data_IF_272888750550
#
_entry.id   IF_272888750550
#
_cell.length_a   1.000
_cell.length_b   1.000
_cell.length_c   1.000
_cell.angle_alpha   90.00
_cell.angle_beta   90.00
_cell.angle_gamma   90.00
#
_symmetry.space_group_name_H-M   'P 1'
#
loop_
_entity.id
_entity.type
_entity.pdbx_description
1 polymer ?
#
# COMPACT_ATOMS: atom_id res chain seq x y z
N UNK A 1 -9.65 12.93 27.54
CA UNK A 1 -9.48 13.82 28.49
C UNK A 1 -11.40 14.77 27.72
N UNK A 2 -11.72 15.06 27.10
CA UNK A 2 -13.05 15.81 26.44
C UNK A 2 -14.35 14.71 27.89
N UNK A 3 -14.64 13.42 27.15
CA UNK A 3 -15.55 12.60 27.95
C UNK A 3 -15.40 12.38 29.17
N UNK A 4 -13.84 12.51 29.89
CA UNK A 4 -13.52 12.65 31.26
C UNK A 4 -14.18 13.87 32.13
N UNK A 5 -13.97 14.75 31.17
CA UNK A 5 -13.94 16.32 32.13
C UNK A 5 -15.78 16.51 31.99
N UNK A 6 -16.29 15.88 31.00
CA UNK A 6 -17.74 16.03 30.62
C UNK A 6 -18.25 15.31 31.87
N UNK A 7 -17.45 14.34 32.34
CA UNK A 7 -18.00 13.55 33.40
C UNK A 7 -18.95 12.39 33.18
N UNK A 8 -18.49 11.55 31.83
CA UNK A 8 -19.09 10.95 31.04
C UNK A 8 -18.30 9.81 31.54
N UNK A 9 -19.15 8.83 31.93
CA UNK A 9 -18.45 7.17 32.17
C UNK A 9 -18.01 6.21 30.66
N UNK A 10 -16.85 5.99 30.27
CA UNK A 10 -16.81 5.42 29.14
C UNK A 10 -17.41 4.11 29.09
N UNK A 11 -18.12 3.35 28.10
CA UNK A 11 -18.83 2.12 27.83
C UNK A 11 -17.51 0.92 28.19
N UNK A 12 -16.52 1.34 27.83
CA UNK A 12 -15.24 0.34 27.53
C UNK A 12 -14.03 1.23 27.94
N UNK A 13 -12.71 0.45 27.40
CA UNK A 13 -11.50 0.98 27.81
C UNK A 13 -11.10 1.59 26.26
N UNK A 14 -10.43 2.62 26.32
CA UNK A 14 -9.85 3.31 25.25
C UNK A 14 -8.30 3.13 25.45
N UNK A 15 -7.67 2.52 24.61
CA UNK A 15 -6.70 2.26 24.21
C UNK A 15 -6.04 3.28 22.99
N UNK A 16 -4.88 3.62 23.41
CA UNK A 16 -3.70 4.55 22.14
C UNK A 16 -3.01 3.62 22.66
N UNK A 17 -2.19 3.07 21.09
CA UNK A 17 -1.17 2.47 21.14
C UNK A 17 -0.20 3.46 19.76
N UNK A 18 0.59 4.09 20.37
CA UNK A 18 1.90 5.08 19.76
C UNK A 18 3.05 4.01 19.37
N UNK A 19 2.73 3.86 18.29
CA UNK A 19 3.98 2.80 17.27
C UNK A 19 5.08 4.29 16.63
N UNK A 20 6.20 3.14 16.38
CA UNK A 20 7.35 3.68 15.84
C UNK A 20 7.41 3.04 13.89
N UNK A 21 8.15 3.46 13.17
CA UNK A 21 8.34 3.03 11.88
C UNK A 21 6.84 2.36 11.07
N UNK A 22 6.09 3.74 11.23
CA UNK A 22 4.74 3.46 10.22
C UNK A 22 5.52 3.78 8.60
N UNK A 23 6.18 4.62 8.54
CA UNK A 23 7.19 5.01 7.29
C UNK A 23 8.08 3.92 6.45
N UNK A 24 8.55 3.25 7.64
CA UNK A 24 9.86 1.73 7.16
C UNK A 24 8.96 0.50 7.02
N UNK A 25 8.01 0.14 7.02
CA UNK A 25 7.08 -0.69 7.06
C UNK A 25 5.64 -1.41 8.24
N UNK A 26 5.70 -0.97 9.11
CA UNK A 26 4.91 -0.56 10.28
C UNK A 26 5.37 -1.39 11.56
N UNK A 27 7.02 -2.14 11.65
CA UNK A 27 7.17 -2.37 12.25
C UNK A 27 6.70 -3.03 14.01
N UNK A 28 6.62 -1.40 13.98
CA UNK A 28 5.83 -1.18 15.70
C UNK A 28 4.39 -1.64 15.90
N UNK A 29 3.35 -1.35 14.98
CA UNK A 29 2.51 -2.25 14.94
C UNK A 29 2.13 -3.59 15.13
N UNK A 30 3.20 -4.22 13.58
CA UNK A 30 3.39 -5.50 13.49
C UNK A 30 3.93 -6.28 15.38
N UNK A 31 4.70 -5.69 16.02
CA UNK A 31 5.20 -6.13 17.11
C UNK A 31 4.23 -5.69 17.96
N UNK A 32 3.31 -4.88 18.55
CA UNK A 32 1.75 -5.01 18.96
C UNK A 32 0.81 -5.83 18.48
N UNK A 33 0.78 -6.01 17.47
CA UNK A 33 -0.14 -6.82 16.82
C UNK A 33 0.20 -8.65 17.51
N UNK A 34 1.59 -8.80 17.15
CA UNK A 34 2.11 -10.29 17.28
C UNK A 34 2.47 -10.30 18.71
N UNK A 35 2.59 -9.56 19.98
CA UNK A 35 2.41 -9.05 21.41
C UNK A 35 0.86 -9.23 21.93
N UNK A 36 -0.19 -9.44 20.76
CA UNK A 36 -1.26 -9.92 20.98
C UNK A 36 -2.26 -9.05 21.94
N UNK A 37 -1.77 -7.76 20.90
CA UNK A 37 -2.71 -6.61 21.31
C UNK A 37 -3.68 -6.41 20.53
N UNK A 38 -4.90 -6.37 20.80
CA UNK A 38 -6.39 -6.58 20.35
C UNK A 38 -7.34 -5.31 20.81
N UNK A 39 -8.09 -5.05 20.15
CA UNK A 39 -9.55 -4.22 20.25
C UNK A 39 -10.75 -4.79 19.38
N UNK A 40 -12.01 -4.24 19.81
CA UNK A 40 -13.08 -4.56 19.15
C UNK A 40 -13.54 -3.69 17.85
N UNK A 41 -12.51 -2.28 18.08
CA UNK A 41 -12.44 -1.44 16.81
C UNK A 41 -11.07 -0.40 16.87
N UNK A 42 -10.23 -0.39 15.82
CA UNK A 42 -9.04 -0.01 15.96
C UNK A 42 -9.47 1.16 14.90
N UNK A 43 -8.68 2.41 15.04
CA UNK A 43 -8.78 3.36 14.12
C UNK A 43 -7.08 3.48 13.75
N UNK A 44 -6.89 3.55 12.79
CA UNK A 44 -6.00 4.46 12.63
C UNK A 44 -5.52 5.70 11.40
N UNK A 45 -4.55 6.10 12.49
CA UNK A 45 -5.41 8.07 12.56
C UNK A 45 -3.89 8.29 12.04
N UNK A 46 -4.80 8.02 9.99
CA UNK A 46 -4.03 8.74 9.34
C UNK A 46 -4.79 10.05 8.68
N UNK A 47 -4.03 11.06 7.87
CA UNK A 47 -4.58 12.27 7.57
C UNK A 47 -5.24 11.58 6.22
N UNK A 48 -6.91 11.60 5.97
CA UNK A 48 -7.84 11.00 5.43
C UNK A 48 -8.50 12.52 4.48
N UNK A 49 -8.21 13.94 4.58
CA UNK A 49 -9.05 14.62 4.18
C UNK A 49 -10.40 14.51 4.65
N UNK A 50 -11.09 14.29 5.71
CA UNK A 50 -12.44 14.40 6.27
C UNK A 50 -13.35 12.91 5.79
N UNK A 51 -12.35 11.65 5.28
CA UNK A 51 -12.89 11.00 4.60
C UNK A 51 -12.92 9.58 5.13
N UNK A 52 -13.79 8.91 5.61
CA UNK A 52 -13.73 7.36 5.72
C UNK A 52 -12.73 6.46 4.76
N UNK A 53 -12.04 5.94 5.46
CA UNK A 53 -11.43 5.02 4.61
C UNK A 53 -11.43 3.68 5.20
N UNK A 54 -12.09 2.95 4.61
CA UNK A 54 -12.31 1.43 4.50
C UNK A 54 -11.47 -0.20 3.49
N UNK A 55 -10.65 0.81 3.00
CA UNK A 55 -9.75 0.03 2.21
C UNK A 55 -8.44 0.54 1.96
N UNK A 56 -7.60 -0.20 1.69
CA UNK A 56 -6.30 0.39 0.63
C UNK A 56 -5.63 -1.07 0.12
N UNK A 57 -4.95 0.06 -0.69
CA UNK A 57 -4.23 -1.15 -1.59
C UNK A 57 -2.70 -1.89 -1.21
N UNK A 58 -2.51 -2.93 -1.64
CA UNK A 58 -1.00 -3.95 -1.24
C UNK A 58 -0.03 -2.82 -1.87
N UNK A 59 0.81 -3.12 -1.64
CA UNK A 59 2.40 -3.13 -2.52
C UNK A 59 3.04 -4.26 -2.48
N UNK A 60 4.18 -4.34 -3.35
CA UNK A 60 5.30 -5.05 -3.64
C UNK A 60 6.27 -4.58 -4.56
N UNK A 61 7.38 -4.56 -3.99
CA UNK A 61 8.60 -4.06 -4.41
C UNK A 61 9.22 -5.13 -5.03
N UNK A 62 10.01 -5.16 -6.41
CA UNK A 62 10.76 -5.77 -7.08
C UNK A 62 11.81 -5.14 -7.31
N UNK A 63 13.08 -6.38 -7.33
CA UNK A 63 14.23 -5.76 -7.80
C UNK A 63 14.44 -6.65 -9.24
N UNK A 64 14.57 -6.29 -10.23
CA UNK A 64 15.19 -7.46 -11.20
C UNK A 64 16.31 -6.93 -12.01
N UNK A 65 17.41 -8.02 -12.04
CA UNK A 65 18.71 -8.18 -12.23
C UNK A 65 18.96 -8.89 -13.85
N UNK A 66 19.93 -8.10 -14.64
CA UNK A 66 20.05 -8.61 -15.77
C UNK A 66 21.76 -8.66 -16.31
N UNK A 67 21.98 -9.79 -16.74
CA UNK A 67 23.46 -9.84 -16.98
C UNK A 67 23.39 -10.01 -18.51
N UNK A 68 24.06 -9.36 -19.17
CA UNK A 68 24.43 -8.61 -20.60
C UNK A 68 25.74 -9.27 -20.73
N UNK A 69 26.26 -8.81 -22.34
CA UNK A 69 27.76 -9.04 -22.15
C UNK A 69 28.35 -7.93 -23.35
N UNK A 70 28.95 -6.99 -21.85
CA UNK A 70 29.89 -6.04 -22.35
C UNK A 70 30.65 -5.94 -23.75
N UNK A 71 30.84 -5.57 -24.90
CA UNK A 71 31.74 -5.07 -25.59
C UNK A 71 31.43 -3.91 -26.14
N UNK A 72 32.91 -3.36 -27.32
CA UNK A 72 33.15 -2.17 -27.46
C UNK A 72 31.50 -2.21 -28.58
N UNK A 73 30.88 -0.80 -28.76
CA UNK A 73 29.86 -0.54 -29.57
C UNK A 73 30.09 -0.45 -30.90
N UNK A 74 30.79 -0.39 -31.27
CA UNK A 74 31.29 -0.55 -32.84
C UNK A 74 31.36 -2.14 -33.59
N UNK A 75 31.45 -2.84 -32.43
CA UNK A 75 31.37 -4.74 -32.30
C UNK A 75 30.17 -5.09 -31.48
N UNK A 76 29.56 -4.48 -31.49
CA UNK A 76 27.81 -4.76 -31.19
C UNK A 76 27.32 -6.43 -31.24
N UNK A 77 27.82 -6.89 -32.37
CA UNK A 77 27.20 -8.43 -32.68
C UNK A 77 28.37 -9.02 -31.12
N UNK A 78 29.25 -8.85 -31.05
CA UNK A 78 30.16 -9.93 -30.13
C UNK A 78 29.59 -9.67 -28.91
N UNK A 79 28.53 -9.05 -28.48
CA UNK A 79 28.05 -8.39 -27.04
C UNK A 79 26.63 -8.94 -27.09
N UNK A 80 26.23 -8.93 -25.98
CA UNK A 80 24.22 -8.80 -25.48
C UNK A 80 24.22 -7.18 -24.27
N UNK A 81 23.50 -6.44 -25.10
CA UNK A 81 23.37 -5.34 -24.00
C UNK A 81 22.06 -5.86 -23.54
N UNK A 82 22.43 -5.96 -21.97
CA UNK A 82 21.66 -5.66 -20.60
C UNK A 82 20.51 -4.75 -20.54
N UNK A 83 20.67 -3.45 -21.23
CA UNK A 83 19.58 -2.54 -21.30
C UNK A 83 18.62 -2.92 -22.33
N UNK A 84 19.08 -3.22 -23.77
CA UNK A 84 17.78 -4.06 -24.39
C UNK A 84 16.94 -5.27 -24.16
N UNK A 85 17.45 -5.66 -23.15
CA UNK A 85 17.00 -7.11 -22.56
C UNK A 85 15.80 -6.83 -21.46
N UNK A 86 16.73 -5.66 -20.68
CA UNK A 86 15.11 -4.91 -19.45
C UNK A 86 14.29 -4.34 -20.21
N UNK A 87 14.31 -3.21 -21.79
CA UNK A 87 13.20 -3.23 -22.06
C UNK A 87 12.54 -3.72 -22.66
N UNK A 88 13.23 -4.92 -22.97
CA UNK A 88 12.23 -6.27 -23.32
C UNK A 88 10.93 -6.75 -22.21
N UNK A 89 11.83 -7.19 -20.94
CA UNK A 89 11.43 -7.96 -20.14
C UNK A 89 9.58 -6.06 -19.65
N UNK A 90 10.50 -5.16 -19.54
CA UNK A 90 9.50 -3.94 -18.76
C UNK A 90 8.30 -3.78 -19.97
N UNK A 91 8.51 -4.09 -21.65
CA UNK A 91 7.36 -4.22 -22.19
C UNK A 91 6.10 -5.69 -21.61
N UNK A 92 6.85 -6.48 -21.43
CA UNK A 92 5.73 -7.46 -21.12
C UNK A 92 5.23 -7.60 -20.12
N UNK A 93 6.20 -6.49 -19.11
CA UNK A 93 5.55 -5.85 -17.99
C UNK A 93 4.36 -4.97 -17.93
N UNK A 94 4.53 -4.18 -18.91
CA UNK A 94 3.33 -2.90 -19.46
C UNK A 94 2.04 -3.70 -20.11
N UNK A 95 2.15 -5.00 -20.64
CA UNK A 95 1.09 -6.02 -21.24
C UNK A 95 0.52 -6.92 -19.77
N UNK A 96 1.53 -6.87 -19.15
CA UNK A 96 0.65 -7.61 -17.79
C UNK A 96 -0.12 -6.60 -16.44
N UNK A 97 0.34 -5.31 -16.74
CA UNK A 97 -0.35 -4.41 -16.30
C UNK A 97 -1.66 -3.96 -17.00
N UNK A 98 -1.64 -3.71 -18.90
CA UNK A 98 -2.66 -3.78 -19.45
C UNK A 98 -3.71 -5.41 -19.44
N UNK A 99 -3.23 -5.94 -19.03
CA UNK A 99 -4.46 -7.60 -18.58
C UNK A 99 -5.34 -7.10 -17.00
N UNK A 100 -4.20 -6.42 -16.28
CA UNK A 100 -4.36 -6.56 -15.01
C UNK A 100 -5.93 -5.22 -15.03
N UNK A 101 -5.21 -4.42 -15.67
CA UNK A 101 -6.69 -2.87 -15.85
C UNK A 101 -7.65 -3.53 -16.30
N UNK A 102 -8.10 -4.73 -17.41
CA UNK A 102 -8.96 -5.19 -17.88
C UNK A 102 -10.01 -6.41 -16.99
N UNK A 103 -9.00 -6.69 -16.07
CA UNK A 103 -10.10 -8.08 -15.16
C UNK A 103 -10.18 -7.72 -14.17
N UNK A 104 -9.06 -7.22 -13.12
CA UNK A 104 -9.43 -6.35 -11.82
C UNK A 104 -10.25 -5.31 -12.09
N UNK A 105 -11.36 -4.83 -10.99
CA UNK A 105 -12.07 -4.01 -10.54
C UNK A 105 -12.12 -3.73 -8.99
N UNK A 106 -12.50 -2.56 -8.43
CA UNK A 106 -12.97 -2.56 -7.39
C UNK A 106 -13.55 -1.50 -7.38
N UNK A 107 -14.53 -1.30 -6.38
CA UNK A 107 -15.59 -0.10 -6.24
C UNK A 107 -15.02 0.80 -5.16
N UNK A 108 -14.26 0.78 -4.55
CA UNK A 108 -13.67 2.19 -3.94
C UNK A 108 -12.18 2.41 -4.27
N UNK A 109 -11.61 1.86 -5.33
CA UNK A 109 -10.25 1.65 -4.95
C UNK A 109 -9.85 1.27 -6.51
N UNK A 110 -8.62 2.45 -7.03
CA UNK A 110 -8.45 2.24 -8.27
C UNK A 110 -8.00 1.03 -8.80
N UNK A 111 -7.91 0.93 -10.31
CA UNK A 111 -7.06 -0.20 -10.90
C UNK A 111 -5.51 -0.78 -10.58
N UNK A 112 -5.47 -2.32 -10.43
CA UNK A 112 -3.49 -2.37 -9.95
C UNK A 112 -2.80 -1.52 -10.96
N UNK A 113 -1.81 -1.21 -10.38
CA UNK A 113 -0.92 -0.58 -11.48
C UNK A 113 0.42 -1.24 -11.07
N UNK A 114 1.80 -1.00 -12.49
CA UNK A 114 2.82 -1.72 -11.95
C UNK A 114 3.78 -0.46 -12.70
N UNK A 115 4.72 0.47 -11.61
CA UNK A 115 5.39 1.66 -12.14
C UNK A 115 6.77 1.07 -12.22
N UNK A 116 7.58 1.10 -12.85
CA UNK A 116 9.41 0.80 -12.81
C UNK A 116 9.67 2.79 -12.78
N UNK A 117 10.25 2.39 -11.69
CA UNK A 117 10.60 3.81 -10.93
C UNK A 117 12.01 3.96 -10.83
N UNK A 118 12.58 2.99 -11.32
CA UNK A 118 14.19 3.22 -11.50
C UNK A 118 14.77 2.19 -12.70
N UNK A 119 15.85 2.64 -13.28
CA UNK A 119 16.70 1.79 -14.45
C UNK A 119 17.46 2.39 -14.29
N UNK A 120 18.85 1.63 -14.01
CA UNK A 120 20.46 1.53 -14.12
C UNK A 120 21.11 0.64 -15.03
N UNK A 121 22.00 1.27 -15.76
CA UNK A 121 22.38 -0.22 -16.93
C UNK A 121 23.59 0.41 -17.74
N UNK A 122 24.54 -0.27 -17.42
CA UNK A 122 26.14 0.50 -18.68
C UNK A 122 26.68 1.40 -18.35
N UNK A 123 28.03 1.28 -18.85
CA UNK A 123 28.46 2.11 -18.31
C UNK A 123 29.25 3.82 -19.56
N UNK A 124 29.41 3.35 -20.46
CA UNK A 124 29.05 4.41 -21.62
C UNK A 124 28.83 3.81 -22.53
N UNK A 125 28.26 5.31 -24.05
CA UNK A 125 27.93 5.05 -24.74
C UNK A 125 28.84 4.62 -25.98
N UNK A 126 29.67 4.30 -25.64
CA UNK A 126 30.23 3.35 -26.46
C UNK A 126 30.82 2.23 -25.63
N UNK A 127 30.21 1.79 -25.36
CA UNK A 127 30.03 0.06 -24.76
C UNK A 127 28.39 -0.63 -24.91
N UNK A 128 28.41 -1.48 -25.11
CA UNK A 128 27.38 -2.65 -24.83
C UNK A 128 27.28 -2.81 -23.16
N UNK A 129 26.07 -2.66 -22.88
CA UNK A 129 25.43 -3.06 -21.58
C UNK A 129 25.94 -4.32 -21.29
N UNK A 130 27.06 -4.34 -20.15
CA UNK A 130 26.82 -5.85 -19.65
C UNK A 130 26.16 -6.17 -18.41
N UNK A 131 25.36 -5.11 -17.54
CA UNK A 131 24.47 -5.55 -16.65
C UNK A 131 23.65 -3.77 -16.62
N UNK A 132 21.98 -4.28 -16.12
CA UNK A 132 21.53 -3.54 -15.88
C UNK A 132 20.47 -4.12 -14.92
N UNK A 133 19.99 -3.22 -14.03
CA UNK A 133 18.71 -3.23 -12.86
C UNK A 133 17.73 -2.43 -13.22
N UNK A 134 16.78 -2.86 -12.64
CA UNK A 134 15.37 -1.86 -12.41
C UNK A 134 14.63 -2.55 -11.64
N UNK A 135 13.89 -1.37 -10.62
CA UNK A 135 12.64 -1.42 -9.52
C UNK A 135 11.48 -1.19 -10.10
N UNK A 136 10.75 -1.94 -9.79
CA UNK A 136 9.01 -1.79 -9.61
C UNK A 136 8.09 -1.95 -8.44
N UNK A 137 7.56 -1.10 -8.61
CA UNK A 137 6.79 -1.35 -7.48
C UNK A 137 5.23 -1.63 -8.29
N UNK A 138 4.17 -2.81 -7.39
CA UNK A 138 3.03 -3.04 -8.18
C UNK A 138 2.39 -2.71 -6.80
N UNK A 139 1.04 -1.95 -7.16
CA UNK A 139 0.02 -1.87 -6.17
C UNK A 139 -0.91 -3.06 -6.54
N UNK A 140 -1.69 -3.76 -5.55
CA UNK A 140 -2.85 -4.72 -5.78
C UNK A 140 -3.99 -4.52 -5.07
N UNK A 141 -5.19 -5.17 -5.35
CA UNK A 141 -6.53 -4.69 -4.66
C UNK A 141 -6.44 -5.90 -3.53
N UNK A 142 -7.05 -5.51 -2.55
CA UNK A 142 -7.75 -6.22 -1.70
C UNK A 142 -8.42 -7.35 -2.17
N UNK A 143 -8.65 -8.79 -1.52
CA UNK A 143 -9.74 -9.85 -1.75
C UNK A 143 -9.58 -10.12 -3.35
N UNK A 144 -9.23 -9.75 -4.56
CA UNK A 144 -9.14 -10.32 -5.56
C UNK A 144 -7.57 -10.29 -5.90
N UNK A 145 -6.79 -9.89 -5.41
CA UNK A 145 -5.58 -10.25 -5.53
C UNK A 145 -4.85 -10.80 -4.33
N UNK A 146 -4.19 -11.57 -4.74
CA UNK A 146 -2.92 -11.67 -3.37
C UNK A 146 -1.77 -11.58 -3.23
N UNK A 147 -0.93 -11.20 -2.39
CA UNK A 147 1.14 -11.08 -2.69
C UNK A 147 1.42 -12.07 -3.21
N UNK A 148 0.83 -13.72 -3.17
CA UNK A 148 1.33 -14.92 -3.88
C UNK A 148 1.19 -14.89 -5.24
N UNK A 149 -0.35 -14.68 -5.60
CA UNK A 149 -0.63 -14.27 -7.37
C UNK A 149 0.12 -13.17 -7.77
N UNK A 150 0.21 -11.63 -7.07
CA UNK A 150 0.87 -10.76 -7.70
C UNK A 150 2.75 -11.48 -7.98
N UNK A 151 2.94 -11.59 -7.24
CA UNK A 151 4.52 -12.49 -7.14
C UNK A 151 4.63 -13.44 -8.09
N UNK A 152 3.71 -14.22 -8.36
CA UNK A 152 3.89 -15.56 -9.32
C UNK A 152 3.67 -14.83 -10.65
N UNK A 153 2.26 -14.00 -11.25
CA UNK A 153 2.58 -13.36 -12.63
C UNK A 153 3.94 -12.45 -12.96
N UNK A 154 4.05 -11.82 -12.01
CA UNK A 154 4.68 -10.98 -12.37
C UNK A 154 6.16 -11.71 -12.53
N UNK A 155 6.73 -12.77 -11.77
CA UNK A 155 7.61 -13.72 -11.86
C UNK A 155 7.47 -14.58 -13.92
N UNK A 156 6.30 -14.95 -13.36
CA UNK A 156 6.06 -16.13 -14.45
C UNK A 156 6.57 -15.23 -16.02
N UNK A 157 6.14 -14.02 -15.90
CA UNK A 157 5.85 -12.84 -17.35
C UNK A 157 7.15 -12.68 -17.27
N UNK A 158 8.07 -12.41 -16.83
CA UNK A 158 9.56 -12.04 -16.99
C UNK A 158 10.06 -13.63 -17.59
N UNK A 159 9.94 -14.26 -16.62
CA UNK A 159 10.37 -16.08 -17.01
C UNK A 159 10.10 -16.54 -18.26
N UNK A 160 8.41 -16.25 -18.73
CA UNK A 160 8.05 -16.60 -20.21
C UNK A 160 8.69 -15.72 -21.33
N UNK A 161 9.13 -14.81 -21.11
CA UNK A 161 9.89 -14.16 -21.52
C UNK A 161 11.51 -14.20 -21.91
N UNK A 162 12.18 -14.78 -21.09
CA UNK A 162 13.17 -15.29 -20.96
C UNK A 162 12.99 -16.27 -21.46
N UNK A 163 12.48 -17.18 -21.30
CA UNK A 163 12.63 -18.73 -21.98
C UNK A 163 11.99 -18.79 -23.79
N UNK A 164 11.93 -17.42 -24.17
CA UNK A 164 11.68 -17.11 -25.59
C UNK A 164 12.84 -16.11 -26.25
N UNK A 165 13.82 -16.12 -25.50
CA UNK A 165 15.00 -14.64 -25.22
C UNK A 165 16.27 -15.68 -25.64
N UNK A 166 17.12 -15.59 -26.65
CA UNK A 166 18.17 -16.32 -26.81
C UNK A 166 19.49 -16.26 -26.01
N UNK A 167 19.31 -15.14 -25.39
CA UNK A 167 20.05 -14.89 -24.28
C UNK A 167 19.81 -15.22 -22.76
N UNK A 168 18.40 -14.98 -22.70
CA UNK A 168 17.87 -15.03 -21.50
C UNK A 168 17.75 -16.00 -20.83
N UNK A 169 17.31 -16.99 -21.73
CA UNK A 169 17.17 -18.35 -21.58
C UNK A 169 17.95 -19.40 -20.67
N UNK A 170 19.27 -18.83 -21.25
CA UNK A 170 20.68 -19.25 -20.56
C UNK A 170 21.21 -18.27 -19.47
N UNK A 171 20.84 -17.44 -19.29
CA UNK A 171 21.13 -15.87 -18.25
C UNK A 171 20.07 -15.58 -17.79
N UNK A 172 19.14 -16.47 -16.89
CA UNK A 172 18.14 -15.83 -16.08
C UNK A 172 17.95 -14.89 -15.63
N UNK A 173 17.06 -13.43 -15.67
CA UNK A 173 17.07 -12.76 -15.20
C UNK A 173 16.88 -12.92 -13.02
N UNK A 174 17.88 -12.18 -12.28
CA UNK A 174 17.46 -12.51 -10.51
C UNK A 174 16.21 -11.33 -10.69
N UNK A 175 15.24 -12.04 -9.34
CA UNK A 175 13.81 -11.20 -9.41
C UNK A 175 14.22 -11.90 -7.90
N UNK A 176 14.16 -10.21 -6.96
CA UNK A 176 13.91 -10.10 -5.44
C UNK A 176 12.66 -9.57 -5.28
N UNK A 177 12.05 -9.72 -4.22
CA UNK A 177 11.20 -8.62 -3.54
C UNK A 177 11.97 -8.14 -2.35
N UNK A 178 12.17 -6.85 -2.20
CA UNK A 178 12.84 -6.52 -0.85
C UNK A 178 12.14 -5.76 -0.09
N UNK A 179 10.51 -5.66 -0.31
CA UNK A 179 9.38 -4.91 0.20
C UNK A 179 7.89 -5.05 -0.01
N UNK A 180 7.27 -5.99 0.81
CA UNK A 180 5.64 -5.80 0.74
C UNK A 180 5.12 -5.44 2.08
N UNK A 181 3.75 -5.24 1.08
CA UNK A 181 2.92 -4.66 2.59
C UNK A 181 0.95 -5.29 1.94
N UNK A 182 0.42 -5.97 2.58
CA UNK A 182 -0.58 -6.75 2.27
C UNK A 182 -1.95 -5.38 1.97
N UNK A 183 -2.71 -5.56 1.41
CA UNK A 183 -4.14 -5.34 1.10
C UNK A 183 -4.92 -4.74 2.28
N UNK A 184 -5.47 -3.93 2.48
CA UNK A 184 -6.66 -4.01 3.35
C UNK A 184 -8.12 -3.68 3.09
N UNK A 185 -9.24 -4.28 3.67
CA UNK A 185 -10.47 -3.65 3.22
C UNK A 185 -11.48 -4.53 4.76
N UNK A 186 -12.15 -3.44 4.70
CA UNK A 186 -13.16 -3.56 5.98
C UNK A 186 -14.51 -3.68 5.06
N UNK A 187 -15.92 -4.75 5.23
CA UNK A 187 -16.80 -4.57 5.16
C UNK A 187 -17.67 -2.99 4.96
N UNK A 188 -18.39 -2.19 4.50
CA UNK A 188 -19.40 -1.15 4.72
C UNK A 188 -19.83 -1.25 5.69
N UNK A 189 -20.69 -2.75 5.79
CA UNK A 189 -21.96 -2.90 6.66
C UNK A 189 -21.10 -3.61 8.31
N UNK A 190 -19.95 -3.32 7.94
CA UNK A 190 -19.67 -4.27 9.82
C UNK A 190 -20.19 -2.84 10.68
N UNK A 191 -20.54 -3.33 11.70
CA UNK A 191 -21.58 -2.38 13.01
C UNK A 191 -19.87 -1.42 13.22
N UNK A 192 -18.79 -1.54 13.37
CA UNK A 192 -17.66 -0.72 13.70
C UNK A 192 -17.61 0.59 12.72
N UNK A 193 -17.74 0.31 11.45
CA UNK A 193 -17.93 1.08 10.21
C UNK A 193 -19.07 2.23 10.24
N UNK A 194 -20.25 1.31 10.64
CA UNK A 194 -21.80 2.10 10.93
C UNK A 194 -21.37 2.89 12.56
N UNK A 195 -20.97 2.76 13.43
CA UNK A 195 -20.99 3.65 14.68
C UNK A 195 -19.76 4.60 14.31
N UNK A 196 -18.86 4.48 13.48
CA UNK A 196 -18.07 5.82 12.89
C UNK A 196 -19.04 6.35 12.48
N UNK A 197 -19.69 6.03 11.16
CA UNK A 197 -20.88 6.63 10.80
C UNK A 197 -21.74 7.91 11.19
N UNK A 198 -22.09 7.12 12.71
CA UNK A 198 -23.49 7.35 13.44
C UNK A 198 -22.60 8.55 14.07
N UNK A 199 -20.97 8.15 14.82
CA UNK A 199 -20.80 9.17 15.34
C UNK A 199 -19.90 10.30 14.63
N UNK A 200 -19.78 10.29 13.49
CA UNK A 200 -18.87 11.28 12.80
C UNK A 200 -20.64 12.16 12.23
N UNK A 201 -21.75 11.65 12.27
CA UNK A 201 -23.39 12.33 11.55
C UNK A 201 -23.54 13.24 13.09
N UNK A 202 -23.14 12.74 14.52
CA UNK A 202 -23.54 13.04 15.52
C UNK A 202 -22.49 14.51 15.76
N UNK A 203 -21.56 14.78 15.31
CA UNK A 203 -20.27 15.48 15.06
C UNK A 203 -20.24 16.92 14.09
N UNK A 204 -20.61 16.11 13.17
CA UNK A 204 -20.46 16.75 12.02
C UNK A 204 -21.65 17.75 11.61
N UNK A 205 -23.05 16.63 11.87
CA UNK A 205 -24.72 16.68 11.28
C UNK A 205 -24.37 16.27 9.21
N UNK A 206 -23.57 15.24 9.49
CA UNK A 206 -23.43 14.92 7.45
C UNK A 206 -23.06 13.25 8.04
N UNK A 207 -23.44 12.55 6.89
CA UNK A 207 -23.08 11.36 7.13
C UNK A 207 -21.11 11.31 6.09
N UNK A 208 -20.33 10.56 6.73
CA UNK A 208 -18.87 10.56 6.16
C UNK A 208 -18.57 9.96 4.99
N UNK A 209 -18.31 10.58 3.43
CA UNK A 209 -17.97 9.99 2.77
C UNK A 209 -17.13 8.23 2.83
N UNK A 210 -17.33 7.29 2.22
CA UNK A 210 -16.74 5.99 2.01
C UNK A 210 -15.68 6.03 1.32
N UNK A 211 -14.76 5.89 1.39
CA UNK A 211 -13.61 5.49 0.38
C UNK A 211 -12.59 4.50 0.68
N UNK A 212 -11.89 4.66 -0.71
CA UNK A 212 -9.92 3.77 -0.25
C UNK A 212 -9.36 4.52 -0.52
N UNK A 213 -8.19 4.12 -0.19
CA UNK A 213 -6.86 4.76 -0.57
C UNK A 213 -6.49 4.35 -1.36
N UNK A 214 -5.41 4.79 -2.17
CA UNK A 214 -4.55 4.13 -3.04
C UNK A 214 -3.01 3.89 -2.60
N UNK A 215 -2.76 4.09 -1.02
CA UNK A 215 -1.35 4.37 -0.03
C UNK A 215 -2.09 3.28 0.62
N UNK A 216 -0.60 2.43 1.12
CA UNK A 216 -0.85 0.98 1.98
C UNK A 216 -0.53 2.44 3.85
N UNK A 217 -1.09 1.72 4.60
CA UNK A 217 -0.72 2.55 5.82
C UNK A 217 -0.97 0.87 7.07
N UNK A 218 -0.79 1.20 8.14
CA UNK A 218 -0.57 0.18 9.59
C UNK A 218 -2.14 -0.33 9.51
N UNK A 219 -3.32 0.15 8.93
CA UNK A 219 -4.77 -0.49 8.72
C UNK A 219 -4.57 -2.18 8.41
N UNK A 220 -3.43 -2.31 7.03
CA UNK A 220 -3.35 -4.19 7.43
C UNK A 220 -3.02 -5.02 8.09
N UNK A 221 -2.15 -4.21 8.85
CA UNK A 221 -1.66 -4.79 10.26
C UNK A 221 -3.02 -5.69 10.65
N UNK A 222 -3.29 -4.25 11.81
CA UNK A 222 -4.50 -4.42 12.75
C UNK A 222 -5.63 -5.27 12.40
N UNK A 223 -5.90 -5.36 10.97
CA UNK A 223 -7.27 -6.06 10.22
C UNK A 223 -6.12 -7.38 10.08
N UNK A 224 -5.11 -7.54 9.24
CA UNK A 224 -4.89 -9.05 8.87
C UNK A 224 -3.97 -9.66 9.65
N UNK A 225 -3.43 -9.13 10.68
CA UNK A 225 -2.28 -9.94 11.60
C UNK A 225 -3.35 -9.47 13.10
N UNK A 226 -3.80 -8.55 13.53
CA UNK A 226 -4.54 -8.53 15.00
C UNK A 226 -5.69 -9.13 14.71
N UNK A 227 -6.03 -9.61 13.45
CA UNK A 227 -7.67 -9.61 13.26
C UNK A 227 -9.00 -8.85 14.08
N UNK A 228 -8.33 -7.34 13.96
CA UNK A 228 -9.31 -6.61 14.79
C UNK A 228 -10.16 -5.83 13.49
N UNK A 229 -11.48 -5.29 13.60
CA UNK A 229 -12.06 -4.57 13.16
C UNK A 229 -11.22 -3.33 13.03
N UNK A 230 -11.02 -2.77 11.71
CA UNK A 230 -10.20 -1.57 11.52
C UNK A 230 -11.02 -0.67 10.64
N UNK A 231 -10.47 0.51 10.68
CA UNK A 231 -11.26 1.68 10.01
C UNK A 231 -9.58 2.93 10.05
N UNK A 232 -9.34 3.39 8.86
CA UNK A 232 -8.30 4.67 8.88
C UNK A 232 -9.34 6.08 9.13
N UNK A 233 -9.04 6.99 9.58
CA UNK A 233 -9.34 8.42 9.71
C UNK A 233 -8.92 8.84 11.02
N UNK A 234 -8.79 10.56 10.11
CA UNK A 234 -7.97 11.42 11.23
C UNK A 234 -7.70 12.43 10.67
N UNK A 235 -7.30 13.68 11.23
CA UNK A 235 -6.78 15.12 10.35
C UNK A 235 -5.94 15.16 9.79
N UNK A 236 -6.27 16.17 8.62
CA UNK A 236 -5.10 15.98 7.70
C UNK A 236 -5.40 15.96 5.89
N UNK A 237 -4.52 16.11 4.88
CA UNK A 237 -4.67 15.75 3.59
C UNK A 237 -3.90 14.75 3.14
N UNK A 238 -3.94 14.05 2.52
CA UNK A 238 -2.95 12.97 1.79
C UNK A 238 -2.43 13.70 0.68
N UNK A 239 -2.66 14.78 0.05
CA UNK A 239 -2.02 16.02 -0.77
C UNK A 239 -0.79 16.02 0.00
N UNK A 240 -0.87 16.54 1.52
CA UNK A 240 -0.03 17.15 2.32
C UNK A 240 1.32 16.13 2.88
N UNK A 241 0.84 14.65 2.22
CA UNK A 241 1.88 13.77 3.20
C UNK A 241 3.17 14.04 2.26
N UNK A 242 4.19 14.01 3.10
CA UNK A 242 5.63 14.17 2.45
C UNK A 242 6.04 15.22 1.60
N UNK A 243 4.72 16.27 1.58
CA UNK A 243 5.10 17.57 0.93
C UNK A 243 6.34 18.24 2.03
N UNK A 244 7.03 19.33 0.89
CA UNK A 244 7.89 20.74 1.91
C UNK A 244 6.83 21.24 2.81
N UNK A 245 6.98 21.35 3.46
CA UNK A 245 6.36 22.46 4.78
C UNK A 245 4.77 21.97 5.02
N UNK A 246 4.59 20.53 5.32
CA UNK A 246 3.08 19.75 5.58
C UNK A 246 2.80 20.47 6.90
N UNK A 247 1.78 20.50 6.64
CA UNK A 247 0.90 21.23 7.84
C UNK A 247 -0.56 20.34 8.22
N UNK A 248 -1.10 20.91 9.52
CA UNK A 248 -2.01 20.50 9.66
C UNK A 248 -3.19 21.19 9.89
N UNK A 249 -4.36 21.50 9.38
CA UNK A 249 -5.51 22.66 9.50
C UNK A 249 -5.90 21.93 11.22
N UNK A 250 -5.91 23.39 12.09
CA UNK A 250 -6.39 22.87 13.42
C UNK A 250 -7.47 22.99 14.00
N UNK A 251 -8.34 23.31 12.75
CA UNK A 251 -10.08 23.61 12.66
C UNK A 251 -10.35 21.98 12.60
N UNK A 252 -9.89 21.56 11.37
CA UNK A 252 -9.71 19.42 11.08
C UNK A 252 -9.65 18.82 12.79
N UNK A 253 -8.50 19.50 13.00
CA UNK A 253 -7.58 18.54 13.90
C UNK A 253 -8.39 18.72 15.62
N UNK A 254 -9.35 20.20 15.87
CA UNK A 254 -10.32 20.40 16.70
C UNK A 254 -11.56 19.09 16.57
N UNK A 255 -12.37 19.36 15.03
CA UNK A 255 -13.31 18.33 14.86
C UNK A 255 -12.88 17.00 15.02
N UNK A 256 -11.72 16.60 14.21
CA UNK A 256 -11.51 15.01 14.91
C UNK A 256 -11.63 14.31 16.45
N UNK A 257 -11.18 15.51 17.02
CA UNK A 257 -11.55 15.22 18.52
C UNK A 257 -12.68 14.93 19.04
N UNK A 258 -13.94 15.70 18.25
CA UNK A 258 -15.10 15.35 18.35
C UNK A 258 -16.13 14.31 18.08
N UNK A 259 -15.13 13.91 16.45
CA UNK A 259 -15.48 13.00 16.14
C UNK A 259 -15.50 11.23 16.86
N UNK A 260 -13.68 11.39 17.23
CA UNK A 260 -13.47 10.23 18.26
C UNK A 260 -14.44 9.99 19.46
N UNK A 261 -14.59 11.01 19.93
CA UNK A 261 -15.44 11.65 20.77
C UNK A 261 -16.98 10.35 20.66
N UNK A 262 -17.53 10.85 19.56
CA UNK A 262 -18.68 10.68 19.39
C UNK A 262 -18.60 8.93 19.29
N UNK A 263 -17.20 8.58 18.35
CA UNK A 263 -17.10 7.52 18.08
C UNK A 263 -17.00 6.29 19.22
N UNK A 264 -16.53 6.68 20.13
CA UNK A 264 -16.65 6.23 21.59
C UNK A 264 -17.68 5.62 21.88
N UNK A 265 -18.91 6.88 21.99
CA UNK A 265 -19.58 6.76 22.67
C UNK A 265 -20.52 6.04 22.00
N UNK A 266 -21.10 5.78 20.38
CA UNK A 266 -21.46 5.42 19.24
C UNK A 266 -21.34 3.56 19.48
N UNK A 267 -19.62 3.93 19.33
CA UNK A 267 -19.51 2.00 19.37
C UNK A 267 -19.67 1.61 20.66
N UNK A 268 -19.32 2.14 22.24
CA UNK A 268 -19.89 1.49 23.58
C UNK A 268 -21.32 1.40 23.36
N UNK A 269 -22.44 2.00 22.92
CA UNK A 269 -23.81 1.77 22.55
C UNK A 269 -24.12 -0.11 22.12
N UNK A 270 -23.68 -0.48 21.79
CA UNK A 270 -23.45 -1.79 20.47
C UNK A 270 -22.77 -2.70 21.00
N UNK A 271 -22.54 -2.41 22.27
CA UNK A 271 -21.42 -3.54 23.70
C UNK A 271 -22.81 -3.55 24.84
#
# INVERSE_FOLDING_TARGET
>A
KLLKDAGIELPGDVIITSVCDEEGGGNGSMLAAMNGKKADGVVVCEGTSDELIVAHMGFVFFDVKIEGKANHSGAKWLGVSAIEKAIKLIRGLEELEHGWLMEYKHPLLPAPSLNVGVIEGGTAGSTVAGECEFKVCVHYLPEIMSYEKVVSEFTDTIEGIANGDKWLKDHKPEISVYQAGGAFEMERTHPFVEAFAEGYKQAKGKTPNIVGSPSGCDSRIWKNVAKCPTIQFGPGNLEQCHSVNEYLDMDAYLESILIYAELILAWGKNK
#
